data_IF_051426489869
#
_entry.id   IF_051426489869
#
_cell.length_a   1.000
_cell.length_b   1.000
_cell.length_c   1.000
_cell.angle_alpha   90.00
_cell.angle_beta   90.00
_cell.angle_gamma   90.00
#
_symmetry.space_group_name_H-M   'P 1'
#
loop_
_entity.id
_entity.type
_entity.pdbx_description
1 polymer ?
#
# COMPACT_ATOMS: atom_id res chain seq x y z
N UNK A 1 -4.51 -16.59 18.38
CA UNK A 1 -5.32 -15.77 18.04
C UNK A 1 -5.85 -15.54 19.15
N UNK A 2 -6.01 -14.00 19.78
CA UNK A 2 -7.20 -13.54 20.76
C UNK A 2 -8.31 -13.65 20.31
N UNK A 3 -8.77 -12.76 19.33
CA UNK A 3 -9.95 -12.60 18.65
C UNK A 3 -9.83 -12.67 17.25
N UNK A 4 -10.92 -14.13 16.25
CA UNK A 4 -9.95 -13.59 15.01
C UNK A 4 -11.06 -12.45 14.37
N UNK A 5 -12.15 -12.38 14.53
CA UNK A 5 -13.02 -11.15 14.06
C UNK A 5 -12.17 -9.55 13.82
N UNK A 6 -11.72 -9.38 14.69
CA UNK A 6 -10.58 -8.32 14.85
C UNK A 6 -9.40 -8.35 14.62
N UNK A 7 -8.82 -9.53 14.53
CA UNK A 7 -7.71 -9.61 13.61
C UNK A 7 -8.11 -9.41 11.99
N UNK A 8 -9.56 -10.09 11.64
CA UNK A 8 -9.70 -9.86 10.25
C UNK A 8 -9.94 -8.64 10.07
N UNK A 9 -10.61 -7.69 11.00
CA UNK A 9 -10.96 -6.44 10.64
C UNK A 9 -9.28 -5.38 10.65
N UNK A 10 -8.26 -5.83 11.47
CA UNK A 10 -7.22 -4.88 11.15
C UNK A 10 -6.23 -5.16 10.09
N UNK A 11 -6.74 -6.81 9.64
CA UNK A 11 -5.58 -7.42 8.79
C UNK A 11 -6.50 -6.08 7.14
N UNK A 12 -8.09 -6.27 6.88
CA UNK A 12 -8.85 -5.32 6.31
C UNK A 12 -8.11 -4.29 6.51
N UNK A 13 -8.11 -3.49 7.39
CA UNK A 13 -7.78 -2.04 7.58
C UNK A 13 -6.02 -1.58 6.76
N UNK A 14 -5.31 -2.69 7.40
CA UNK A 14 -4.05 -2.56 7.39
C UNK A 14 -3.52 -2.54 5.52
N UNK A 15 -4.36 -3.26 5.20
CA UNK A 15 -3.70 -3.84 3.26
C UNK A 15 -4.83 -2.33 2.90
N UNK A 16 -5.80 -1.95 3.62
CA UNK A 16 -6.30 -1.00 2.79
C UNK A 16 -5.01 0.27 2.73
N UNK A 17 -4.82 0.30 4.26
CA UNK A 17 -3.72 1.58 4.26
C UNK A 17 -2.40 1.57 2.93
N UNK A 18 -2.20 0.73 2.87
CA UNK A 18 -0.80 -0.28 2.06
C UNK A 18 -1.20 -0.21 1.01
N UNK A 19 -2.24 -0.44 0.37
CA UNK A 19 -2.69 -0.11 -0.90
C UNK A 19 -3.21 1.43 -1.56
N UNK A 20 -3.29 2.07 -0.25
CA UNK A 20 -3.46 3.49 0.14
C UNK A 20 -2.13 4.20 -0.39
N UNK A 21 -1.26 4.03 0.50
CA UNK A 21 0.40 4.34 0.15
C UNK A 21 1.39 3.93 -1.15
N UNK A 22 0.70 2.48 -1.12
CA UNK A 22 1.48 2.48 -2.84
C UNK A 22 0.62 3.04 -3.93
N UNK A 23 -0.39 3.44 -4.18
CA UNK A 23 -1.07 3.88 -5.43
C UNK A 23 -2.00 5.35 -5.60
N UNK A 24 -1.66 5.91 -4.03
CA UNK A 24 -2.47 7.04 -3.88
C UNK A 24 -1.67 8.15 -2.73
N UNK A 25 -1.42 7.90 -1.78
CA UNK A 25 -0.92 8.82 -0.82
C UNK A 25 -0.04 9.77 -0.78
N UNK A 26 0.29 10.74 -0.91
CA UNK A 26 1.45 11.98 -1.18
C UNK A 26 0.95 12.63 -0.46
N UNK A 27 2.48 12.96 0.53
CA UNK A 27 2.26 14.33 1.54
C UNK A 27 3.00 15.16 0.40
N UNK A 28 2.56 16.22 -0.08
CA UNK A 28 3.53 17.21 -1.13
C UNK A 28 3.61 18.87 -0.46
N UNK A 29 4.62 19.09 -0.32
CA UNK A 29 5.16 20.40 -0.06
C UNK A 29 5.44 20.92 -1.35
N UNK A 30 5.25 22.71 -1.46
CA UNK A 30 5.72 23.26 -2.45
C UNK A 30 7.24 23.59 -1.69
N UNK A 31 8.32 23.38 -3.07
CA UNK A 31 9.38 23.39 -2.69
C UNK A 31 10.47 25.23 -2.42
N UNK A 32 9.54 26.33 -2.75
CA UNK A 32 9.75 27.73 -2.27
C UNK A 32 9.55 28.20 -1.12
N UNK A 33 8.41 27.69 -0.68
CA UNK A 33 7.23 28.53 0.44
C UNK A 33 7.45 27.40 0.99
N UNK A 34 7.66 26.37 1.28
CA UNK A 34 7.18 25.12 2.41
C UNK A 34 5.56 24.56 2.81
N UNK A 35 4.78 25.48 1.50
CA UNK A 35 3.33 25.19 1.84
C UNK A 35 3.02 23.73 1.60
N UNK A 36 1.77 23.18 2.16
CA UNK A 36 2.05 21.91 2.45
C UNK A 36 0.66 21.89 1.49
N UNK A 37 0.57 21.37 0.17
CA UNK A 37 -0.29 20.63 -0.41
C UNK A 37 -1.36 20.31 -0.49
N UNK A 38 -0.52 19.13 0.26
CA UNK A 38 -2.04 17.87 0.03
C UNK A 38 -2.68 17.79 1.56
N UNK A 39 -2.60 19.36 1.55
CA UNK A 39 -3.65 19.58 3.40
C UNK A 39 -4.60 18.69 3.79
N UNK A 40 -5.52 18.72 2.58
CA UNK A 40 -7.19 18.10 2.66
C UNK A 40 -7.56 16.68 1.32
N UNK A 41 -8.36 16.28 2.22
CA UNK A 41 -8.81 15.08 1.17
C UNK A 41 -8.80 15.44 -0.11
N UNK A 42 -9.21 16.68 -0.63
CA UNK A 42 -9.76 17.06 -2.07
C UNK A 42 -8.26 16.44 -2.59
N UNK A 43 -7.02 17.11 -1.88
CA UNK A 43 -5.59 16.74 -2.59
C UNK A 43 -4.76 15.47 -1.91
N UNK A 44 -5.24 14.84 -0.77
CA UNK A 44 -4.57 13.47 0.14
C UNK A 44 -5.50 12.67 -0.45
N UNK A 45 -5.40 11.83 -1.54
CA UNK A 45 -6.16 10.71 -2.04
C UNK A 45 -5.94 9.61 -0.88
N UNK A 46 -7.62 9.00 -0.39
CA UNK A 46 -7.40 8.03 0.27
C UNK A 46 -8.58 7.03 -0.30
N UNK A 47 -7.82 5.23 -0.17
CA UNK A 47 -8.94 4.53 -0.59
C UNK A 47 -9.96 4.70 0.02
N UNK A 48 -11.24 4.52 -0.94
CA UNK A 48 -12.66 4.08 -0.66
C UNK A 48 -12.90 2.82 -0.93
N UNK A 49 -14.13 2.38 -0.15
CA UNK A 49 -14.85 1.08 -0.41
C UNK A 49 -14.69 0.60 -1.99
N UNK A 50 -15.07 1.40 -3.28
CA UNK A 50 -15.41 1.28 -4.24
C UNK A 50 -13.76 1.23 -5.20
N UNK A 51 -13.31 1.88 -4.57
CA UNK A 51 -11.70 1.40 -5.18
C UNK A 51 -10.66 0.60 -4.73
N UNK A 52 -11.37 -0.38 -3.75
CA UNK A 52 -10.58 -1.66 -3.18
C UNK A 52 -11.27 -2.99 -3.36
N UNK A 53 -10.75 -3.67 -4.08
CA UNK A 53 -11.21 -5.29 -3.99
C UNK A 53 -11.73 -5.98 -2.87
N UNK A 54 -12.31 -7.04 -2.49
CA UNK A 54 -12.65 -8.12 -1.95
C UNK A 54 -11.45 -8.72 -1.73
N UNK A 55 -11.23 -8.69 0.04
CA UNK A 55 -10.03 -9.37 0.59
C UNK A 55 -10.22 -10.77 1.26
N UNK A 56 -9.27 -11.32 0.51
CA UNK A 56 -9.87 -13.12 1.23
C UNK A 56 -8.87 -12.99 2.09
N UNK A 57 -8.96 -13.59 3.18
CA UNK A 57 -7.78 -14.03 4.45
C UNK A 57 -7.72 -15.18 4.91
N UNK A 58 -6.83 -16.18 5.21
CA UNK A 58 -6.33 -17.04 5.68
C UNK A 58 -5.04 -17.09 7.04
N UNK A 59 -5.50 -17.77 7.90
CA UNK A 59 -5.03 -17.98 9.24
C UNK A 59 -3.88 -19.07 9.16
N UNK A 60 -2.65 -18.79 9.11
CA UNK A 60 -1.49 -19.41 9.34
C UNK A 60 -0.78 -19.52 11.13
N UNK A 61 -1.51 -20.13 11.83
CA UNK A 61 -1.05 -19.64 13.25
C UNK A 61 0.33 -20.43 13.60
N UNK A 62 1.24 -19.42 14.01
CA UNK A 62 2.42 -20.47 14.90
C UNK A 62 2.59 -19.86 16.03
N UNK A 63 2.46 -20.72 17.02
CA UNK A 63 2.41 -19.52 18.48
C UNK A 63 3.70 -19.54 18.39
N UNK A 64 4.09 -18.61 19.88
CA UNK A 64 5.38 -18.08 20.69
C UNK A 64 5.18 -18.93 21.27
N UNK A 65 6.90 -19.38 21.85
CA UNK A 65 7.36 -19.44 23.29
C UNK A 65 7.87 -18.26 24.40
N UNK A 66 7.51 -16.83 23.66
CA UNK A 66 8.32 -15.98 24.38
C UNK A 66 6.99 -15.27 25.40
N UNK A 67 5.78 -15.60 25.45
CA UNK A 67 4.55 -15.26 26.01
C UNK A 67 4.05 -16.26 26.46
N UNK A 68 3.31 -16.43 27.53
CA UNK A 68 2.19 -17.93 28.08
C UNK A 68 0.96 -18.20 27.12
N UNK A 69 0.57 -16.72 26.46
CA UNK A 69 -0.70 -16.83 25.58
C UNK A 69 -0.32 -17.24 23.80
N UNK A 70 1.12 -17.14 23.79
CA UNK A 70 1.58 -17.86 22.49
C UNK A 70 1.29 -17.30 21.37
N UNK A 71 0.79 -15.71 21.80
CA UNK A 71 0.36 -14.50 20.72
C UNK A 71 1.63 -14.05 20.58
N UNK A 72 1.69 -13.21 19.29
CA UNK A 72 2.22 -12.16 18.69
C UNK A 72 1.45 -10.99 18.48
N UNK A 73 2.19 -10.15 18.00
CA UNK A 73 0.93 -8.51 17.38
C UNK A 73 1.18 -8.55 15.81
N UNK A 74 0.25 -8.36 15.36
CA UNK A 74 -0.75 -8.31 14.30
C UNK A 74 -0.74 -7.10 13.78
N UNK A 75 -0.94 -5.71 14.59
CA UNK A 75 -1.81 -4.87 13.87
C UNK A 75 -1.00 -4.15 13.06
N UNK A 76 0.26 -4.50 12.40
CA UNK A 76 0.82 -3.78 11.28
C UNK A 76 1.32 -4.68 10.13
N UNK A 77 0.77 -6.07 10.28
CA UNK A 77 0.93 -7.17 9.23
C UNK A 77 0.08 -6.39 7.82
N UNK A 78 -0.68 -6.06 7.82
CA UNK A 78 -1.46 -6.40 7.01
C UNK A 78 -0.88 -5.03 6.22
N UNK A 79 -0.80 -3.41 6.15
CA UNK A 79 0.09 -2.46 6.17
C UNK A 79 1.57 -2.74 5.76
N UNK A 80 2.12 -2.94 6.80
CA UNK A 80 3.65 -3.57 6.41
C UNK A 80 3.74 -4.81 4.96
N UNK A 81 2.77 -6.10 4.57
CA UNK A 81 2.80 -6.78 3.52
C UNK A 81 2.46 -5.76 2.52
N UNK A 82 1.26 -5.67 2.70
CA UNK A 82 0.58 -4.45 1.56
C UNK A 82 1.33 -3.88 0.59
N UNK A 83 2.00 -2.81 0.95
CA UNK A 83 3.17 -2.03 0.14
C UNK A 83 4.07 -2.61 -0.32
N UNK A 84 4.74 -3.71 -0.51
CA UNK A 84 5.96 -4.36 -1.29
C UNK A 84 5.22 -5.44 -2.10
N UNK A 85 3.61 -6.05 -1.40
CA UNK A 85 2.99 -6.56 -2.56
C UNK A 85 2.47 -5.84 -3.83
N UNK A 86 2.02 -4.70 -3.38
CA UNK A 86 1.05 -3.94 -5.04
C UNK A 86 2.33 -3.65 -5.51
N UNK A 87 3.46 -3.21 -4.89
CA UNK A 87 4.40 -2.30 -5.55
C UNK A 87 5.15 -3.41 -6.70
N UNK A 88 5.19 -4.62 -6.13
CA UNK A 88 5.90 -5.73 -6.86
C UNK A 88 5.11 -6.16 -7.84
N UNK A 89 3.52 -5.95 -7.79
CA UNK A 89 2.68 -6.32 -8.55
C UNK A 89 2.96 -5.05 -10.37
N UNK A 90 2.70 -4.05 -9.11
CA UNK A 90 2.98 -3.17 -10.28
C UNK A 90 3.88 -2.97 -11.33
N UNK A 91 5.69 -3.32 -10.30
CA UNK A 91 6.65 -3.69 -11.30
C UNK A 91 6.45 -5.05 -12.00
N UNK A 92 6.20 -5.99 -11.64
CA UNK A 92 6.19 -7.21 -12.27
C UNK A 92 5.23 -6.55 -13.97
N UNK A 93 3.95 -5.86 -13.77
CA UNK A 93 3.57 -5.92 -14.98
C UNK A 93 4.04 -4.78 -15.78
N UNK A 94 4.34 -3.54 -15.32
CA UNK A 94 5.12 -2.78 -16.05
C UNK A 94 6.78 -3.52 -16.75
N UNK A 95 6.86 -4.42 -15.98
CA UNK A 95 8.61 -5.04 -16.81
C UNK A 95 8.35 -5.41 -17.78
N UNK A 96 7.19 -5.83 -18.66
CA UNK A 96 6.54 -6.20 -20.07
C UNK A 96 6.89 -5.06 -21.05
N UNK A 97 6.59 -3.55 -20.61
CA UNK A 97 6.88 -2.66 -21.48
C UNK A 97 8.33 -1.53 -21.03
N UNK A 98 9.57 -2.55 -19.96
CA UNK A 98 10.52 -2.00 -20.37
C UNK A 98 11.16 -1.34 -19.38
N UNK A 99 9.99 -1.13 -18.26
CA UNK A 99 10.30 -0.20 -17.13
C UNK A 99 10.91 -0.72 -16.07
N UNK A 100 11.84 -0.46 -15.57
CA UNK A 100 12.78 -0.84 -14.21
C UNK A 100 12.80 -0.64 -13.01
N UNK A 101 11.97 0.67 -12.98
CA UNK A 101 12.18 1.70 -11.58
C UNK A 101 10.92 2.22 -11.62
N UNK A 102 9.85 2.84 -10.42
CA UNK A 102 9.12 3.48 -10.59
C UNK A 102 9.22 3.83 -8.81
N UNK A 103 9.24 5.16 -8.79
CA UNK A 103 9.09 5.32 -7.36
C UNK A 103 7.60 5.34 -6.80
N UNK A 104 7.11 5.34 -5.31
CA UNK A 104 5.89 5.27 -4.76
C UNK A 104 5.36 6.83 -4.74
N UNK A 105 3.88 7.19 -4.77
CA UNK A 105 3.28 6.48 -5.01
C UNK A 105 3.13 6.33 -6.70
N UNK A 106 2.87 4.62 -6.89
CA UNK A 106 2.88 4.20 -8.22
C UNK A 106 1.43 5.05 -9.14
N UNK A 107 1.84 6.48 -8.91
CA UNK A 107 -0.30 7.26 -9.43
C UNK A 107 -0.37 7.14 -11.25
N UNK A 108 -1.41 7.49 -11.18
CA UNK A 108 -1.75 6.94 -12.96
C UNK A 108 -0.84 7.55 -13.73
N UNK A 109 -0.58 9.00 -13.19
CA UNK A 109 0.38 9.92 -13.78
C UNK A 109 2.17 9.64 -13.85
N UNK A 110 2.61 8.40 -12.92
CA UNK A 110 3.91 8.25 -12.87
C UNK A 110 4.11 7.51 -13.62
N UNK A 111 2.86 6.05 -13.50
CA UNK A 111 2.82 5.04 -14.40
C UNK A 111 2.93 5.60 -15.83
N UNK A 112 1.46 6.29 -16.20
CA UNK A 112 1.93 6.47 -17.81
C UNK A 112 3.62 7.31 -18.37
N UNK A 113 3.70 8.19 -17.26
CA UNK A 113 4.83 9.24 -17.80
C UNK A 113 6.36 7.77 -17.67
N UNK A 114 6.62 6.55 -17.00
CA UNK A 114 7.30 5.65 -16.90
C UNK A 114 6.89 4.95 -17.94
N UNK A 115 6.49 4.83 -18.63
CA UNK A 115 5.82 3.84 -20.01
C UNK A 115 6.45 4.42 -21.17
N UNK A 116 6.04 6.00 -20.98
CA UNK A 116 6.43 7.08 -22.31
C UNK A 116 7.77 7.28 -22.12
N UNK A 117 8.66 7.31 -20.92
CA UNK A 117 9.75 7.45 -20.70
C UNK A 117 10.74 6.20 -21.75
N UNK A 118 10.13 4.97 -21.46
CA UNK A 118 10.79 4.29 -21.98
C UNK A 118 10.72 3.62 -23.65
N UNK A 119 9.54 4.25 -24.55
CA UNK A 119 9.20 3.99 -25.79
C UNK A 119 9.78 5.43 -26.30
N UNK A 120 10.23 6.54 -25.82
CA UNK A 120 11.28 7.48 -26.15
C UNK A 120 12.72 7.10 -26.30
N UNK A 121 13.18 5.90 -25.74
CA UNK A 121 14.71 5.18 -26.07
C UNK A 121 14.65 4.45 -27.49
#
# INVERSE_FOLDING_TARGET
VINPVTLKGQIHGGVAQGVGQALMEQVVYDAESGQLLTASFMDYAIPRADTLPDMHIESNPVPTKLNPLGAKGAGEAGTVGALPAVMNAVMDALAAVGVRELDMPASAERVWNAIHAVATR
#
